data_IF_160653064882
#
_entry.id   IF_160653064882
#
_cell.length_a   1.000
_cell.length_b   1.000
_cell.length_c   1.000
_cell.angle_alpha   90.00
_cell.angle_beta   90.00
_cell.angle_gamma   90.00
#
_symmetry.space_group_name_H-M   'P 1'
#
loop_
_entity.id
_entity.type
_entity.pdbx_description
1 polymer ?
#
# COMPACT_ATOMS: atom_id res chain seq x y z
N UNK A 1 16.95 -1.52 -43.00
CA UNK A 1 18.00 -0.77 -41.50
C UNK A 1 17.56 -0.96 -40.63
N UNK A 2 19.27 -1.23 -39.62
CA UNK A 2 19.00 -1.05 -38.23
C UNK A 2 18.82 0.23 -37.59
N UNK A 3 17.68 0.63 -37.03
CA UNK A 3 17.29 1.62 -36.40
C UNK A 3 18.56 1.57 -35.17
N UNK A 4 19.49 2.64 -35.54
CA UNK A 4 20.12 2.76 -34.66
C UNK A 4 20.05 3.37 -33.41
N UNK A 5 21.16 3.19 -31.99
CA UNK A 5 20.74 4.48 -31.10
C UNK A 5 20.07 5.85 -31.18
N UNK A 6 21.30 6.02 -31.77
CA UNK A 6 21.45 8.00 -32.22
C UNK A 6 20.03 7.95 -32.91
N UNK A 7 19.12 7.38 -34.28
CA UNK A 7 18.20 7.27 -34.75
C UNK A 7 16.71 7.64 -33.45
N UNK A 8 16.79 6.32 -32.59
CA UNK A 8 16.34 6.52 -31.31
C UNK A 8 16.37 8.20 -30.65
N UNK A 9 17.47 8.58 -30.02
CA UNK A 9 17.66 9.68 -29.46
C UNK A 9 17.00 11.17 -30.72
N UNK A 10 17.26 10.90 -31.60
CA UNK A 10 16.72 12.40 -32.53
C UNK A 10 15.26 12.22 -32.35
N UNK A 11 14.52 11.37 -32.33
CA UNK A 11 13.11 11.01 -32.79
C UNK A 11 12.51 11.50 -31.09
N UNK A 12 12.90 10.70 -30.30
CA UNK A 12 12.95 11.09 -28.49
C UNK A 12 12.71 12.75 -28.48
N UNK A 13 13.96 13.37 -29.00
CA UNK A 13 14.50 14.84 -28.56
C UNK A 13 13.69 15.75 -29.44
N UNK A 14 13.12 15.44 -30.69
CA UNK A 14 11.97 16.10 -31.28
C UNK A 14 10.62 16.09 -31.05
N UNK A 15 10.08 15.13 -30.01
CA UNK A 15 9.01 15.03 -29.10
C UNK A 15 8.44 15.68 -28.57
N UNK A 16 7.17 16.30 -27.79
CA UNK A 16 7.09 16.91 -27.06
C UNK A 16 6.68 16.20 -25.44
N UNK A 17 7.03 17.13 -24.89
CA UNK A 17 7.20 16.44 -22.98
C UNK A 17 5.99 15.63 -23.01
N UNK A 18 4.89 15.83 -23.54
CA UNK A 18 3.64 15.03 -23.68
C UNK A 18 3.91 13.53 -23.46
N UNK A 19 4.33 13.63 -25.75
CA UNK A 19 4.27 12.30 -26.06
C UNK A 19 5.48 11.42 -25.78
N UNK A 20 6.28 12.30 -25.14
CA UNK A 20 7.42 11.44 -24.43
C UNK A 20 6.66 10.79 -23.08
N UNK A 21 6.04 11.28 -22.66
CA UNK A 21 5.03 10.54 -22.00
C UNK A 21 4.07 9.31 -21.78
N UNK A 22 3.69 9.39 -22.55
CA UNK A 22 3.08 8.62 -23.69
C UNK A 22 3.92 7.69 -24.23
N UNK A 23 4.99 7.61 -24.51
CA UNK A 23 6.18 6.78 -25.31
C UNK A 23 6.27 6.00 -23.73
N UNK A 24 6.89 6.59 -22.98
CA UNK A 24 7.08 6.31 -21.69
C UNK A 24 6.00 5.13 -21.32
N UNK A 25 5.22 5.25 -21.37
CA UNK A 25 3.50 4.66 -20.90
C UNK A 25 3.85 3.40 -21.71
N UNK A 26 3.90 3.52 -23.01
CA UNK A 26 3.42 2.28 -24.02
C UNK A 26 5.03 1.13 -23.83
N UNK A 27 5.95 2.69 -23.90
CA UNK A 27 7.31 1.38 -23.19
C UNK A 27 6.94 0.04 -21.60
N UNK A 28 6.60 1.04 -20.99
CA UNK A 28 6.20 0.37 -19.44
C UNK A 28 5.25 -0.78 -19.70
N UNK A 29 4.29 -0.87 -20.90
CA UNK A 29 3.56 -1.41 -20.71
C UNK A 29 4.04 -2.82 -21.83
N UNK A 30 4.76 -2.24 -22.74
CA UNK A 30 5.13 -3.39 -23.32
C UNK A 30 6.36 -4.07 -23.16
N UNK A 31 7.33 -3.57 -22.63
CA UNK A 31 8.11 -4.28 -22.26
C UNK A 31 8.32 -4.55 -20.68
N UNK A 32 7.29 -4.20 -20.35
CA UNK A 32 7.21 -4.82 -18.41
C UNK A 32 8.21 -3.78 -17.32
N UNK A 33 8.96 -3.29 -17.67
CA UNK A 33 10.03 -2.03 -17.41
C UNK A 33 9.56 -0.77 -16.80
N UNK A 34 8.92 -1.05 -15.48
CA UNK A 34 8.89 0.20 -14.77
C UNK A 34 10.27 0.30 -13.81
N UNK A 35 10.28 1.51 -13.10
CA UNK A 35 11.44 1.58 -12.02
C UNK A 35 11.45 0.85 -11.60
N UNK A 36 10.29 0.27 -10.84
CA UNK A 36 10.13 -0.45 -9.73
C UNK A 36 10.97 -1.95 -10.02
N UNK A 37 10.73 -2.07 -11.16
CA UNK A 37 11.34 -4.05 -11.94
C UNK A 37 13.10 -3.92 -11.55
N UNK A 38 13.41 -2.73 -11.41
CA UNK A 38 15.11 -2.48 -11.21
C UNK A 38 15.60 -2.44 -10.18
N UNK A 39 14.60 -2.18 -8.82
CA UNK A 39 14.79 -1.92 -7.83
C UNK A 39 14.56 -2.81 -6.47
N UNK A 40 13.81 -4.26 -7.10
CA UNK A 40 13.83 -5.35 -6.47
C UNK A 40 15.15 -6.22 -6.11
N UNK A 41 15.69 -6.06 -5.20
CA UNK A 41 16.71 -7.64 -4.59
C UNK A 41 16.30 -9.08 -5.44
N UNK A 42 16.81 -9.53 -5.98
CA UNK A 42 17.04 -10.74 -6.74
C UNK A 42 16.63 -11.68 -5.01
N UNK A 43 15.54 -12.39 -5.28
CA UNK A 43 14.89 -13.13 -4.34
C UNK A 43 13.50 -13.97 -4.69
N UNK A 44 13.89 -15.41 -5.88
CA UNK A 44 12.81 -15.86 -5.97
C UNK A 44 11.55 -15.92 -6.39
N UNK A 45 11.34 -16.76 -7.64
CA UNK A 45 10.59 -17.39 -8.35
C UNK A 45 9.45 -16.61 -8.81
N UNK A 46 9.53 -17.18 -10.23
CA UNK A 46 8.08 -17.04 -11.06
C UNK A 46 6.70 -17.50 -10.60
N UNK A 47 6.07 -16.35 -11.15
CA UNK A 47 4.74 -16.65 -11.06
C UNK A 47 3.86 -15.67 -11.79
N UNK A 48 4.18 -15.81 -13.05
CA UNK A 48 3.32 -14.88 -14.39
C UNK A 48 1.70 -14.49 -13.86
N UNK A 49 1.18 -13.60 -14.03
CA UNK A 49 0.09 -12.77 -13.99
C UNK A 49 -0.93 -12.42 -12.85
N UNK A 50 -0.68 -11.02 -12.65
CA UNK A 50 -1.72 -9.92 -12.55
C UNK A 50 -1.47 -8.53 -12.55
N UNK A 51 -2.06 -8.04 -13.30
CA UNK A 51 -2.14 -6.62 -13.41
C UNK A 51 -2.85 -6.32 -12.08
N UNK A 52 -2.32 -5.61 -11.49
CA UNK A 52 -2.98 -4.64 -10.17
C UNK A 52 -1.95 -4.11 -9.79
N UNK A 53 -2.20 -2.41 -9.60
CA UNK A 53 -2.95 -0.99 -9.40
C UNK A 53 -1.26 -0.96 -8.47
N UNK A 54 -0.57 -0.14 -9.13
CA UNK A 54 0.27 0.85 -7.98
C UNK A 54 0.46 0.49 -6.27
N UNK A 55 0.91 -0.67 -6.66
CA UNK A 55 0.93 -1.45 -4.97
C UNK A 55 0.94 -0.15 -3.42
N UNK A 56 -0.27 -0.10 -3.36
CA UNK A 56 -0.34 0.59 -1.95
C UNK A 56 0.70 -0.77 -0.81
N UNK A 57 1.33 -0.30 -0.65
CA UNK A 57 2.01 -1.08 0.59
C UNK A 57 2.02 -0.84 1.33
N UNK A 58 1.09 0.37 2.05
CA UNK A 58 0.90 0.87 3.51
C UNK A 58 -0.54 1.18 3.66
N UNK A 59 -1.39 -0.14 4.49
CA UNK A 59 -2.61 0.05 4.82
C UNK A 59 -2.69 1.31 5.76
N UNK A 60 -3.71 1.87 6.06
CA UNK A 60 -4.63 2.69 7.24
C UNK A 60 -5.38 1.58 7.90
N UNK A 61 -5.20 1.46 9.35
CA UNK A 61 -6.05 0.36 10.18
C UNK A 61 -7.02 1.54 10.77
N UNK A 62 -8.68 1.46 10.16
CA UNK A 62 -9.56 2.23 10.94
C UNK A 62 -9.83 1.61 11.87
N UNK A 63 -9.99 2.27 13.41
CA UNK A 63 -11.60 1.17 14.17
C UNK A 63 -12.70 2.45 13.60
N UNK A 64 -14.19 1.87 13.15
CA UNK A 64 -14.82 1.99 12.92
C UNK A 64 -16.35 2.05 13.60
N UNK A 65 -16.31 0.54 14.26
CA UNK A 65 -17.07 0.62 15.63
C UNK A 65 -16.22 -0.16 16.75
N UNK A 66 -16.44 0.48 17.99
CA UNK A 66 -15.79 -0.54 19.29
C UNK A 66 -17.06 -1.42 19.68
N UNK A 67 -17.91 -1.51 19.77
CA UNK A 67 -19.07 -2.48 19.70
C UNK A 67 -19.39 -2.91 21.35
N UNK A 68 -19.63 -4.02 22.06
CA UNK A 68 -20.25 -3.78 23.20
C UNK A 68 -18.63 -3.76 24.35
N UNK A 69 -17.71 -4.94 24.19
CA UNK A 69 -16.20 -5.03 24.62
C UNK A 69 -15.59 -3.87 24.35
N UNK A 70 -15.88 -3.03 24.93
CA UNK A 70 -14.50 -1.53 25.00
C UNK A 70 -13.47 -1.54 26.04
N UNK A 71 -13.43 -2.75 26.81
CA UNK A 71 -12.36 -3.07 27.25
C UNK A 71 -11.40 -3.89 26.53
N UNK A 72 -12.10 -4.56 26.08
CA UNK A 72 -11.15 -5.95 25.18
C UNK A 72 -10.40 -4.97 24.05
N UNK A 73 -11.35 -4.26 23.22
CA UNK A 73 -10.57 -3.28 22.23
C UNK A 73 -10.08 -2.44 22.79
N UNK A 74 -9.78 -1.31 23.65
CA UNK A 74 -8.53 -1.24 24.13
C UNK A 74 -7.18 -2.11 24.68
N UNK A 75 -7.41 -3.11 24.95
CA UNK A 75 -6.20 -3.79 25.13
C UNK A 75 -5.65 -4.37 23.28
N UNK A 76 -6.36 -4.22 23.16
CA UNK A 76 -6.11 -4.92 21.33
C UNK A 76 -5.45 -3.38 20.51
N UNK A 77 -6.17 -2.69 21.08
CA UNK A 77 -5.40 -1.19 20.73
C UNK A 77 -3.97 -0.68 20.78
N UNK A 78 -3.75 -0.80 22.04
CA UNK A 78 -2.53 -1.11 22.90
C UNK A 78 -1.46 -2.11 22.29
N UNK A 79 -2.09 -3.53 22.31
CA UNK A 79 -1.21 -4.53 21.54
C UNK A 79 -0.92 -4.00 20.09
N UNK A 80 -1.05 -3.67 19.23
CA UNK A 80 -1.46 -2.68 17.77
C UNK A 80 -0.26 -1.50 17.94
N UNK A 81 -0.49 -0.84 18.57
CA UNK A 81 -0.06 0.29 18.71
C UNK A 81 1.23 0.72 19.46
N UNK A 82 1.53 -0.05 21.01
CA UNK A 82 2.15 0.08 21.96
C UNK A 82 1.90 1.42 22.34
N UNK A 83 0.80 2.14 22.43
CA UNK A 83 0.11 2.96 23.41
C UNK A 83 -0.06 3.16 24.51
N UNK A 84 0.12 3.90 25.31
CA UNK A 84 -0.53 4.20 26.78
C UNK A 84 -2.11 3.83 26.97
N UNK A 85 -2.52 3.91 28.15
CA UNK A 85 -3.68 3.48 28.52
C UNK A 85 -4.51 4.71 28.16
N UNK A 86 -4.08 5.80 28.22
CA UNK A 86 -4.80 6.88 28.05
C UNK A 86 -5.15 7.41 26.39
N UNK A 87 -4.17 7.03 25.74
CA UNK A 87 -3.92 7.39 24.47
C UNK A 87 -4.73 6.25 23.24
N UNK A 88 -4.69 4.76 24.01
CA UNK A 88 -5.22 4.01 22.84
C UNK A 88 -7.40 4.05 23.63
N UNK A 89 -7.17 4.50 24.90
CA UNK A 89 -8.79 4.84 25.46
C UNK A 89 -9.46 6.18 25.01
N UNK A 90 -8.43 7.18 24.38
CA UNK A 90 -8.68 7.68 22.92
C UNK A 90 -8.76 8.32 21.81
N UNK A 91 -8.54 6.88 21.42
CA UNK A 91 -8.36 6.24 19.89
C UNK A 91 -9.77 5.62 20.35
N UNK A 92 -10.10 4.43 21.21
CA UNK A 92 -11.43 3.98 21.06
C UNK A 92 -12.35 4.85 21.10
N UNK A 93 -12.75 5.60 21.88
CA UNK A 93 -12.96 6.77 22.25
C UNK A 93 -13.85 7.55 21.39
N UNK A 94 -12.57 7.68 20.02
CA UNK A 94 -12.28 8.40 19.05
C UNK A 94 -13.46 8.31 17.33
N UNK A 95 -13.92 6.86 17.68
CA UNK A 95 -14.41 5.90 17.23
C UNK A 95 -15.66 6.63 15.95
N UNK A 96 -15.42 6.75 15.12
CA UNK A 96 -14.19 6.33 13.95
C UNK A 96 -13.51 6.77 13.54
N UNK A 97 -12.15 6.42 13.84
CA UNK A 97 -10.79 6.94 13.85
C UNK A 97 -9.55 6.08 13.70
N UNK A 98 -8.29 6.56 12.74
CA UNK A 98 -7.20 5.53 12.82
C UNK A 98 -6.52 5.04 13.90
N UNK A 99 -6.15 3.93 13.39
CA UNK A 99 -5.46 2.98 14.72
C UNK A 99 -4.16 2.90 14.71
N UNK A 100 -3.30 2.64 13.23
CA UNK A 100 -2.10 2.89 13.06
C UNK A 100 -1.99 3.24 11.05
N UNK A 101 -1.24 3.77 11.00
CA UNK A 101 -1.08 3.94 9.29
C UNK A 101 0.19 3.62 8.83
N UNK A 102 0.28 3.56 7.49
CA UNK A 102 1.10 2.75 6.68
C UNK A 102 1.78 1.43 7.11
N UNK A 103 1.05 0.66 7.43
CA UNK A 103 1.31 -0.62 7.92
C UNK A 103 0.93 -1.65 6.70
N UNK A 104 2.14 -2.48 6.78
CA UNK A 104 2.20 -3.37 5.63
C UNK A 104 1.23 -4.30 5.52
N UNK A 105 0.23 -5.40 4.54
CA UNK A 105 -0.69 -5.77 4.21
C UNK A 105 -0.52 -7.02 5.35
N UNK A 106 0.36 -7.52 5.44
CA UNK A 106 0.59 -8.71 6.46
C UNK A 106 -0.08 -7.83 8.04
N UNK A 107 0.42 -7.34 8.62
CA UNK A 107 0.57 -6.31 9.49
C UNK A 107 -1.14 -5.77 9.86
N UNK A 108 -1.61 -5.44 8.80
CA UNK A 108 -2.85 -4.58 8.58
C UNK A 108 -3.75 -5.63 8.89
N UNK A 109 -3.65 -6.45 8.31
CA UNK A 109 -4.90 -7.46 8.64
C UNK A 109 -4.95 -8.29 9.66
N UNK A 110 -3.70 -8.92 10.12
CA UNK A 110 -3.63 -9.12 11.68
C UNK A 110 -3.93 -8.53 12.43
N UNK A 111 -4.09 -6.79 12.52
CA UNK A 111 -4.20 -5.98 13.22
C UNK A 111 -5.75 -6.03 13.26
N UNK A 112 -6.04 -5.62 12.32
CA UNK A 112 -7.94 -6.26 11.85
C UNK A 112 -8.24 -7.25 12.69
N UNK A 113 -7.74 -8.27 12.34
CA UNK A 113 -8.82 -9.49 12.93
C UNK A 113 -8.53 -9.73 14.03
N UNK A 114 -7.59 -8.87 14.99
CA UNK A 114 -7.32 -8.49 16.12
C UNK A 114 -8.31 -7.93 17.25
N UNK A 115 -9.03 -6.47 16.53
CA UNK A 115 -9.57 -5.72 17.00
C UNK A 115 -11.06 -6.99 16.37
N UNK A 116 -11.28 -7.05 15.44
CA UNK A 116 -12.62 -7.80 15.09
C UNK A 116 -12.78 -8.58 16.39
N UNK A 117 -11.93 -10.12 16.59
CA UNK A 117 -11.86 -10.62 17.39
C UNK A 117 -11.98 -10.13 19.20
N UNK A 118 -11.91 -8.97 19.37
CA UNK A 118 -12.00 -8.14 20.63
C UNK A 118 -13.37 -7.81 20.70
N UNK A 119 -14.48 -7.69 19.38
CA UNK A 119 -15.60 -7.21 19.55
C UNK A 119 -15.70 -5.86 18.91
N UNK A 120 -14.91 -5.29 18.29
CA UNK A 120 -15.07 -4.08 17.38
C UNK A 120 -14.93 -4.13 15.80
N UNK A 121 -15.18 -3.02 14.97
CA UNK A 121 -15.00 -3.43 13.48
C UNK A 121 -13.76 -2.40 12.87
N UNK A 122 -13.38 -2.83 12.49
CA UNK A 122 -11.94 -2.27 11.77
C UNK A 122 -11.91 -2.23 10.22
N UNK A 123 -11.95 -1.17 9.63
CA UNK A 123 -11.57 -1.32 8.36
C UNK A 123 -9.78 -0.64 7.62
N UNK A 124 -9.43 -1.44 6.47
CA UNK A 124 -8.14 -0.80 6.34
C UNK A 124 -8.52 0.12 5.08
N UNK A 125 -7.55 1.05 4.98
CA UNK A 125 -7.86 2.12 3.60
C UNK A 125 -6.63 2.53 3.22
#
# INVERSE_FOLDING_TARGET
>A
MAISKDDILNAVSEMSVMDLNELVKAFEEKFGVSAAAMAAPAAGGAAAGAAAAEEQTEFNLVLTEVGSNKVGVIKAVREITGLGLKEAKDVVDGAPKTVKEAMPKADAEAAKKKLEEAGAKADLK
#
